data_IF_413441267281
#
_entry.id   IF_413441267281
#
_cell.length_a   1.000
_cell.length_b   1.000
_cell.length_c   1.000
_cell.angle_alpha   90.00
_cell.angle_beta   90.00
_cell.angle_gamma   90.00
#
_symmetry.space_group_name_H-M   'P 1'
#
loop_
_entity.id
_entity.type
_entity.pdbx_description
1 polymer ?
#
# COMPACT_ATOMS: atom_id res chain seq x y z
N UNK A 1 3.54 -9.15 14.38
CA UNK A 1 2.98 -9.96 15.67
C UNK A 1 2.80 -11.05 15.58
N UNK A 2 3.47 -12.26 16.18
CA UNK A 2 3.76 -13.94 16.03
C UNK A 2 2.33 -14.24 16.20
N UNK A 3 1.85 -15.05 15.37
CA UNK A 3 0.51 -15.91 15.19
C UNK A 3 0.68 -17.42 15.72
N UNK A 4 0.01 -17.36 16.73
CA UNK A 4 -0.12 -18.51 17.61
C UNK A 4 -1.56 -19.30 17.54
N UNK A 5 -1.33 -20.62 16.82
CA UNK A 5 -2.69 -21.31 16.94
C UNK A 5 -2.96 -22.17 18.41
N UNK A 6 -4.40 -21.96 19.14
CA UNK A 6 -4.03 -22.36 20.77
C UNK A 6 -5.26 -23.08 20.24
N UNK A 7 -4.84 -25.07 20.25
CA UNK A 7 -6.01 -25.61 20.18
C UNK A 7 -6.52 -26.18 22.12
N UNK A 8 -7.91 -25.59 22.72
CA UNK A 8 -8.08 -25.81 24.29
C UNK A 8 -9.62 -25.50 24.06
N UNK A 9 -10.64 -26.35 24.09
CA UNK A 9 -11.85 -26.53 24.75
C UNK A 9 -12.77 -25.53 25.61
N UNK A 10 -11.81 -25.23 26.68
CA UNK A 10 -11.80 -24.03 27.52
C UNK A 10 -11.36 -22.68 27.38
N UNK A 11 -10.82 -22.32 25.81
CA UNK A 11 -10.32 -20.93 26.00
C UNK A 11 -11.11 -19.97 25.93
N UNK A 12 -12.57 -19.94 26.00
CA UNK A 12 -13.43 -18.93 26.37
C UNK A 12 -13.30 -18.71 27.66
N UNK A 13 -12.93 -19.20 28.74
CA UNK A 13 -12.47 -19.29 30.31
C UNK A 13 -11.56 -18.11 30.41
N UNK A 14 -10.34 -18.03 29.24
CA UNK A 14 -9.19 -17.85 29.44
C UNK A 14 -8.72 -16.39 28.76
N UNK A 15 -9.87 -15.30 28.75
CA UNK A 15 -9.58 -14.31 28.04
C UNK A 15 -7.90 -13.48 28.76
N UNK A 16 -8.35 -13.24 29.65
CA UNK A 16 -7.17 -13.23 30.29
C UNK A 16 -5.49 -13.53 29.60
N UNK A 17 -5.49 -14.50 29.52
CA UNK A 17 -4.28 -15.03 29.01
C UNK A 17 -3.79 -14.78 27.35
N UNK A 18 -5.11 -14.73 27.13
CA UNK A 18 -5.00 -14.10 25.61
C UNK A 18 -4.73 -12.76 25.48
N UNK A 19 -4.89 -11.58 26.28
CA UNK A 19 -4.94 -10.36 26.63
C UNK A 19 -3.55 -10.29 26.86
N UNK A 20 -3.08 -10.94 27.99
CA UNK A 20 -2.11 -11.28 28.16
C UNK A 20 -0.56 -11.70 27.24
N UNK A 21 -1.16 -12.35 26.62
CA UNK A 21 -0.48 -12.70 24.97
C UNK A 21 -0.13 -11.78 23.84
N UNK A 22 -1.34 -11.01 23.79
CA UNK A 22 -1.31 -9.98 22.98
C UNK A 22 -0.28 -8.64 23.69
N UNK A 23 -0.76 -8.03 24.40
CA UNK A 23 0.65 -7.51 25.05
C UNK A 23 2.04 -7.93 25.07
N UNK A 24 2.31 -9.03 25.15
CA UNK A 24 3.32 -9.81 24.83
C UNK A 24 3.84 -9.67 23.26
N UNK A 25 2.96 -9.29 22.56
CA UNK A 25 3.10 -9.20 21.38
C UNK A 25 3.24 -10.69 20.13
N UNK A 26 1.91 -11.40 20.52
CA UNK A 26 1.56 -12.66 20.57
C UNK A 26 0.50 -12.89 19.87
N UNK A 27 -0.42 -13.12 18.70
CA UNK A 27 -1.86 -13.08 18.97
C UNK A 27 -1.95 -14.73 18.68
N UNK A 28 -3.06 -14.90 19.93
CA UNK A 28 -3.95 -16.16 20.08
C UNK A 28 -5.07 -16.07 18.85
N UNK A 29 -4.85 -17.62 18.12
CA UNK A 29 -5.84 -18.24 17.29
C UNK A 29 -6.76 -18.56 17.94
N UNK A 30 -7.83 -19.50 18.59
CA UNK A 30 -7.86 -20.14 19.13
C UNK A 30 -9.00 -21.28 19.16
N UNK A 31 -9.09 -22.34 19.39
CA UNK A 31 -10.03 -23.23 18.60
C UNK A 31 -10.58 -24.61 19.69
N UNK A 32 -11.90 -24.89 19.81
CA UNK A 32 -12.45 -25.48 20.50
C UNK A 32 -11.93 -26.94 20.51
N UNK A 33 -11.51 -27.28 19.36
CA UNK A 33 -11.50 -28.98 19.18
C UNK A 33 -9.73 -29.11 17.93
N UNK A 34 -9.83 -30.62 17.92
CA UNK A 34 -8.80 -30.91 17.42
C UNK A 34 -8.89 -30.56 15.72
N UNK A 35 -9.86 -31.33 15.11
CA UNK A 35 -10.42 -31.23 14.27
C UNK A 35 -10.40 -29.90 13.62
N UNK A 36 -11.17 -28.54 13.89
CA UNK A 36 -11.45 -27.15 13.88
C UNK A 36 -9.80 -26.94 14.00
N UNK A 37 -8.89 -26.94 14.51
CA UNK A 37 -7.75 -26.50 14.84
C UNK A 37 -6.92 -27.09 13.70
N UNK A 38 -6.78 -28.24 13.53
CA UNK A 38 -5.99 -28.66 12.69
C UNK A 38 -6.46 -28.39 10.86
N UNK A 39 -7.81 -28.46 10.33
CA UNK A 39 -8.33 -28.02 9.63
C UNK A 39 -8.16 -26.30 9.44
N UNK A 40 -7.99 -25.13 10.55
CA UNK A 40 -7.48 -24.29 10.03
C UNK A 40 -5.89 -24.15 9.79
N UNK A 41 -5.25 -24.92 10.49
CA UNK A 41 -3.68 -24.78 10.56
C UNK A 41 -3.04 -24.72 9.63
N UNK A 42 -4.10 -26.01 8.17
CA UNK A 42 -4.31 -26.46 6.93
C UNK A 42 -4.39 -25.57 6.10
N UNK A 43 -5.51 -25.19 6.34
CA UNK A 43 -5.72 -23.60 5.23
C UNK A 43 -4.65 -22.55 5.26
N UNK A 44 -3.75 -22.53 6.81
CA UNK A 44 -2.91 -20.84 6.90
C UNK A 44 -1.74 -21.73 7.28
N UNK A 45 -1.40 -22.72 7.27
CA UNK A 45 0.72 -23.19 7.94
C UNK A 45 1.93 -22.03 7.52
N UNK A 46 1.37 -21.71 6.20
CA UNK A 46 2.17 -20.20 6.16
C UNK A 46 2.60 -19.26 7.00
N UNK A 47 1.22 -19.35 7.72
CA UNK A 47 1.06 -17.78 8.70
C UNK A 47 0.82 -17.91 9.71
N UNK A 48 1.19 -19.43 10.38
CA UNK A 48 1.25 -19.90 11.78
C UNK A 48 2.52 -20.15 12.38
N UNK A 49 3.26 -19.02 13.47
CA UNK A 49 4.40 -19.20 13.23
C UNK A 49 4.43 -20.32 14.53
N UNK A 50 3.66 -20.39 15.59
CA UNK A 50 3.82 -21.19 16.86
C UNK A 50 2.37 -22.33 16.94
N UNK A 51 1.86 -23.10 17.89
CA UNK A 51 0.99 -23.59 17.91
C UNK A 51 0.69 -23.79 19.71
N UNK A 52 0.10 -23.78 20.50
CA UNK A 52 0.07 -24.22 21.71
C UNK A 52 -1.16 -25.33 21.58
N UNK A 53 -1.31 -27.05 22.28
CA UNK A 53 -2.52 -27.95 22.65
C UNK A 53 -2.24 -27.67 24.22
N UNK A 54 -4.18 -27.84 24.80
CA UNK A 54 -4.73 -28.10 25.76
C UNK A 54 -4.11 -29.58 25.56
N UNK A 55 -3.84 -30.14 27.07
CA UNK A 55 -4.07 -32.02 27.18
C UNK A 55 -5.21 -32.45 27.29
N UNK A 56 -6.39 -32.39 27.40
CA UNK A 56 -7.68 -32.18 27.67
C UNK A 56 -8.40 -31.39 26.49
N UNK A 57 -8.09 -32.01 25.17
CA UNK A 57 -9.36 -31.25 24.01
C UNK A 57 -10.18 -32.13 23.44
N UNK A 58 -11.08 -31.36 23.30
CA UNK A 58 -12.43 -32.55 22.10
C UNK A 58 -11.24 -32.64 20.80
N UNK A 59 -12.06 -33.90 20.71
CA UNK A 59 -11.67 -34.63 19.18
C UNK A 59 -12.19 -33.88 18.00
N UNK A 60 -13.33 -33.32 17.96
CA UNK A 60 -14.27 -33.37 17.20
C UNK A 60 -15.22 -32.32 17.80
N UNK A 61 -16.04 -30.91 17.16
CA UNK A 61 -16.81 -30.40 17.93
C UNK A 61 -17.81 -30.07 18.60
N UNK A 62 -18.58 -31.16 18.24
CA UNK A 62 -19.96 -31.78 19.16
C UNK A 62 -19.72 -33.17 20.32
N UNK A 63 -18.43 -33.50 20.77
CA UNK A 63 -17.58 -34.54 20.91
C UNK A 63 -18.62 -33.18 22.95
N UNK A 64 -19.07 -34.55 23.75
CA UNK A 64 -19.31 -33.50 25.30
C UNK A 64 -18.24 -34.13 26.06
N UNK A 65 -17.29 -35.07 25.60
CA UNK A 65 -16.04 -35.50 26.59
C UNK A 65 -14.59 -35.03 25.86
N UNK A 66 -13.77 -34.56 26.69
CA UNK A 66 -12.28 -34.60 26.32
C UNK A 66 -11.56 -35.57 27.46
N UNK A 67 -10.43 -35.84 26.19
CA UNK A 67 -9.85 -36.90 26.70
C UNK A 67 -8.20 -36.58 25.90
N UNK A 68 -7.15 -37.09 26.10
CA UNK A 68 -6.11 -37.46 25.63
C UNK A 68 -5.86 -37.72 24.22
N UNK A 69 -7.06 -37.71 23.48
CA UNK A 69 -7.14 -38.50 22.01
C UNK A 69 -6.86 -37.00 21.37
N UNK A 70 -7.58 -36.19 21.71
CA UNK A 70 -7.25 -35.02 20.67
C UNK A 70 -5.80 -34.53 21.11
N UNK A 71 -5.33 -34.20 21.71
CA UNK A 71 -3.76 -34.06 21.71
C UNK A 71 -2.89 -34.83 21.49
N UNK A 72 -2.93 -36.43 21.61
CA UNK A 72 -2.27 -37.05 20.72
C UNK A 72 -2.42 -36.77 18.89
N UNK A 73 -3.89 -37.03 18.49
CA UNK A 73 -4.26 -36.74 17.05
C UNK A 73 -3.07 -35.50 16.63
N UNK A 74 -3.54 -34.13 17.46
CA UNK A 74 -2.90 -33.09 17.16
C UNK A 74 -1.49 -33.23 17.01
N UNK A 75 -0.96 -33.76 17.82
CA UNK A 75 0.35 -33.97 17.76
C UNK A 75 1.15 -34.45 16.66
N UNK A 76 0.55 -35.89 16.53
CA UNK A 76 0.95 -36.91 15.44
C UNK A 76 0.84 -35.77 14.55
N UNK A 77 -0.38 -35.66 13.69
CA UNK A 77 -1.04 -34.54 12.84
C UNK A 77 0.26 -33.69 12.41
N UNK A 78 0.71 -33.00 13.44
CA UNK A 78 2.05 -31.43 13.64
C UNK A 78 3.35 -32.33 13.48
N UNK A 79 3.79 -33.63 13.72
CA UNK A 79 4.82 -34.54 13.90
C UNK A 79 4.68 -35.27 12.41
N UNK A 80 3.58 -34.58 11.44
CA UNK A 80 3.98 -35.79 10.22
C UNK A 80 4.20 -34.34 9.21
N UNK A 81 3.88 -33.25 9.92
CA UNK A 81 4.07 -31.84 8.58
C UNK A 81 5.90 -32.03 8.49
N UNK A 82 6.44 -31.77 7.44
CA UNK A 82 7.67 -31.34 6.78
C UNK A 82 8.65 -30.68 7.54
N UNK A 83 9.48 -30.67 8.26
CA UNK A 83 10.49 -30.20 9.29
C UNK A 83 10.41 -28.88 8.86
N UNK A 84 10.95 -28.45 7.70
CA UNK A 84 11.15 -27.07 7.21
C UNK A 84 10.14 -25.71 7.62
N UNK A 85 8.57 -26.57 7.81
CA UNK A 85 7.37 -25.74 7.80
C UNK A 85 6.52 -26.06 9.13
N UNK A 86 7.07 -27.05 9.71
CA UNK A 86 6.22 -27.66 11.26
C UNK A 86 6.55 -26.66 12.22
N UNK A 87 5.69 -25.59 12.60
CA UNK A 87 5.43 -24.68 13.63
C UNK A 87 6.09 -25.58 14.96
N UNK A 88 6.98 -25.17 15.91
CA UNK A 88 7.03 -25.44 17.17
C UNK A 88 5.89 -25.95 18.40
N UNK A 89 5.76 -26.54 18.60
CA UNK A 89 4.15 -26.91 19.61
C UNK A 89 4.65 -26.83 21.29
N UNK A 90 3.54 -26.20 21.74
CA UNK A 90 3.77 -26.28 23.48
C UNK A 90 2.85 -26.80 23.96
N UNK A 91 2.85 -28.00 25.23
CA UNK A 91 1.78 -28.17 25.89
C UNK A 91 1.13 -27.33 26.68
N UNK A 92 -0.05 -26.72 26.88
CA UNK A 92 -0.15 -25.89 28.08
C UNK A 92 -1.68 -26.72 28.84
N UNK A 93 -1.12 -26.90 30.25
CA UNK A 93 -2.43 -27.55 30.54
C UNK A 93 -2.67 -27.03 32.11
N UNK A 94 -4.05 -26.94 32.86
CA UNK A 94 -4.05 -27.28 33.91
C UNK A 94 -4.24 -28.33 34.83
N UNK A 95 -4.57 -29.66 34.36
CA UNK A 95 -4.61 -30.79 34.69
C UNK A 95 -3.37 -31.25 35.63
N UNK A 96 -3.63 -31.64 36.90
CA UNK A 96 -2.77 -32.37 37.62
C UNK A 96 -2.21 -33.28 37.56
N UNK A 97 -2.54 -34.38 37.35
CA UNK A 97 -2.84 -35.76 36.65
C UNK A 97 -1.32 -36.55 35.68
N UNK A 98 -1.54 -34.89 34.39
CA UNK A 98 -0.66 -34.91 34.09
C UNK A 98 1.00 -34.01 34.38
N UNK A 99 0.87 -33.09 35.49
CA UNK A 99 1.98 -32.27 35.93
C UNK A 99 3.51 -33.34 36.23
N UNK A 100 2.91 -34.05 36.69
CA UNK A 100 3.58 -35.01 37.45
C UNK A 100 3.76 -36.26 36.62
N UNK A 101 3.42 -36.51 35.54
CA UNK A 101 3.44 -37.61 34.91
C UNK A 101 4.38 -38.09 34.31
N UNK A 102 5.60 -38.61 34.77
CA UNK A 102 6.97 -39.38 33.66
C UNK A 102 6.77 -39.81 32.51
N UNK A 103 5.38 -40.67 32.28
CA UNK A 103 5.29 -41.37 31.25
C UNK A 103 4.68 -40.19 30.23
N UNK A 104 3.74 -39.35 30.88
CA UNK A 104 3.29 -37.83 29.81
C UNK A 104 4.39 -36.77 29.05
N UNK A 105 5.25 -37.11 29.97
CA UNK A 105 6.70 -35.78 29.88
C UNK A 105 7.51 -36.89 28.73
N UNK A 106 7.86 -38.18 29.00
CA UNK A 106 8.07 -38.83 27.71
C UNK A 106 7.76 -39.12 26.03
N UNK A 107 6.34 -38.83 26.47
CA UNK A 107 5.05 -38.95 25.35
C UNK A 107 5.16 -37.73 24.57
N UNK A 108 5.37 -36.26 25.59
CA UNK A 108 4.90 -35.12 24.83
C UNK A 108 5.76 -33.70 25.01
N UNK A 109 7.14 -33.99 25.76
CA UNK A 109 7.58 -32.58 26.67
C UNK A 109 7.04 -32.48 27.75
N UNK A 110 8.00 -31.59 28.53
CA UNK A 110 7.41 -30.78 29.42
C UNK A 110 6.02 -30.11 29.65
N UNK A 111 5.36 -29.71 30.08
CA UNK A 111 4.47 -29.18 30.05
C UNK A 111 4.51 -27.43 30.44
N UNK A 112 3.43 -26.97 30.11
CA UNK A 112 3.49 -25.55 30.16
C UNK A 112 2.33 -25.22 31.30
N UNK A 113 2.32 -24.80 32.96
CA UNK A 113 1.56 -25.03 33.80
C UNK A 113 0.59 -23.82 33.94
N UNK A 114 -0.85 -23.67 33.22
CA UNK A 114 -1.89 -22.81 33.19
C UNK A 114 -1.75 -21.90 34.60
N UNK A 115 -1.58 -20.51 34.94
CA UNK A 115 -1.39 -19.60 35.78
C UNK A 115 -0.10 -19.66 36.29
N UNK A 116 0.65 -20.60 36.15
CA UNK A 116 1.96 -20.63 37.17
C UNK A 116 2.96 -20.15 35.51
N UNK A 117 3.06 -20.72 34.85
CA UNK A 117 4.12 -20.81 33.22
C UNK A 117 3.39 -19.93 32.35
N UNK A 118 2.57 -18.85 32.54
CA UNK A 118 1.96 -18.05 31.35
C UNK A 118 3.07 -17.18 30.86
N UNK A 119 3.85 -16.36 31.66
CA UNK A 119 4.80 -15.79 31.11
C UNK A 119 6.52 -16.64 30.33
N UNK A 120 6.73 -17.40 30.81
CA UNK A 120 7.86 -18.66 30.57
C UNK A 120 7.41 -19.50 28.86
N UNK A 121 6.13 -19.52 28.96
CA UNK A 121 5.70 -20.39 27.99
C UNK A 121 5.73 -19.18 26.69
N UNK A 122 4.99 -17.57 26.91
CA UNK A 122 5.10 -16.91 25.80
C UNK A 122 6.72 -16.27 25.47
N UNK A 123 7.70 -16.79 26.34
CA UNK A 123 9.29 -16.59 26.03
C UNK A 123 9.55 -17.54 25.51
N UNK A 124 9.27 -18.37 25.81
CA UNK A 124 9.44 -20.06 24.92
C UNK A 124 9.20 -20.20 23.90
N UNK A 125 7.87 -19.67 23.49
CA UNK A 125 7.40 -19.18 22.31
C UNK A 125 7.83 -18.70 21.54
N UNK A 126 7.82 -17.46 22.25
CA UNK A 126 8.91 -15.85 20.60
C UNK A 126 11.00 -16.96 20.35
N UNK A 127 11.19 -17.65 21.39
CA UNK A 127 12.46 -18.15 20.97
C UNK A 127 12.41 -19.38 20.54
N UNK A 128 11.56 -19.81 20.42
CA UNK A 128 10.72 -20.98 19.29
C UNK A 128 10.78 -20.89 18.00
N UNK A 129 9.97 -19.55 17.71
CA UNK A 129 9.85 -19.12 16.60
C UNK A 129 10.93 -18.20 15.88
N UNK A 130 11.66 -17.75 16.92
CA UNK A 130 12.46 -16.77 16.40
C UNK A 130 13.79 -17.21 14.81
N UNK A 131 13.88 -19.03 15.07
CA UNK A 131 14.52 -18.85 13.96
C UNK A 131 13.47 -19.57 12.74
N UNK A 132 12.31 -19.51 12.42
CA UNK A 132 11.51 -19.27 11.38
C UNK A 132 11.89 -18.27 10.47
N UNK A 133 11.39 -18.46 8.77
CA UNK A 133 11.99 -17.75 8.16
C UNK A 133 11.16 -16.36 8.06
N UNK A 134 9.55 -16.44 8.53
CA UNK A 134 8.65 -15.21 8.94
C UNK A 134 9.00 -14.21 9.47
N UNK A 135 10.05 -15.32 11.33
CA UNK A 135 10.55 -14.15 12.17
C UNK A 135 11.87 -13.19 12.05
N UNK A 136 12.88 -14.03 10.89
CA UNK A 136 14.11 -13.83 10.72
C UNK A 136 13.55 -12.11 9.40
N UNK A 137 12.64 -12.58 8.49
CA UNK A 137 12.20 -10.98 7.70
C UNK A 137 11.78 -10.79 8.76
N UNK A 138 10.94 -10.27 9.79
CA UNK A 138 10.32 -9.03 10.72
C UNK A 138 11.55 -8.90 11.22
N UNK A 139 12.83 -9.45 11.61
CA UNK A 139 13.43 -8.78 12.36
C UNK A 139 14.36 -7.55 11.19
N UNK A 140 14.34 -8.33 10.24
CA UNK A 140 15.70 -7.81 9.06
C UNK A 140 14.86 -6.70 8.94
N UNK A 141 13.37 -6.56 8.24
CA UNK A 141 12.94 -5.25 8.26
C UNK A 141 11.44 -4.74 9.10
N UNK A 142 12.34 -4.37 10.81
CA UNK A 142 11.45 -4.40 10.76
C UNK A 142 10.43 -2.99 11.29
N UNK A 143 11.33 -1.77 10.56
CA UNK A 143 10.59 -0.25 10.52
C UNK A 143 9.64 -0.70 9.63
N UNK A 144 9.27 -1.61 8.11
CA UNK A 144 8.23 -1.47 7.59
C UNK A 144 7.69 -2.26 7.94
N UNK A 145 7.86 -3.72 8.90
CA UNK A 145 6.77 -4.16 10.02
C UNK A 145 5.95 -3.43 10.61
N UNK A 146 6.42 -2.69 11.15
CA UNK A 146 5.73 -1.60 12.32
C UNK A 146 4.62 -1.16 11.73
N UNK A 147 4.59 -0.44 10.09
CA UNK A 147 3.39 0.11 9.22
C UNK A 147 2.48 -0.62 9.44
N UNK A 148 2.33 -2.68 9.80
CA UNK A 148 1.44 -3.09 9.78
C UNK A 148 0.67 -3.23 11.22
N UNK A 149 1.65 -3.15 12.21
CA UNK A 149 1.42 -3.07 13.30
C UNK A 149 0.15 -1.82 14.10
N UNK A 150 1.12 -0.75 13.65
CA UNK A 150 0.58 0.92 14.28
C UNK A 150 -0.84 1.34 13.50
N UNK A 151 -1.11 0.16 12.14
CA UNK A 151 -2.32 0.40 11.40
C UNK A 151 -2.22 1.42 9.96
N UNK A 152 -0.72 1.69 10.05
CA UNK A 152 -0.98 2.63 8.63
C UNK A 152 -1.30 1.57 7.77
N UNK A 153 -1.20 0.24 7.43
CA UNK A 153 -1.03 -0.41 6.08
C UNK A 153 -2.19 -1.61 7.20
N UNK A 154 -2.71 -1.98 5.91
CA UNK A 154 -4.12 -2.84 6.62
C UNK A 154 -2.90 -4.35 6.84
N UNK A 155 -3.59 -4.62 7.64
CA UNK A 155 -2.99 -6.25 8.09
C UNK A 155 -2.61 -7.35 7.33
N UNK A 156 -3.99 -7.19 6.20
CA UNK A 156 -4.02 -8.32 4.94
C UNK A 156 -3.14 -8.33 4.30
N UNK A 157 -2.16 -7.10 4.39
CA UNK A 157 -1.34 -7.06 2.77
C UNK A 157 0.12 -7.30 3.75
N UNK A 158 0.23 -7.94 4.71
CA UNK A 158 1.28 -8.34 5.85
C UNK A 158 2.09 -9.27 5.08
N UNK A 159 0.93 -10.66 4.65
CA UNK A 159 1.17 -12.09 3.85
C UNK A 159 1.84 -11.60 2.79
N UNK A 160 1.50 -10.58 2.51
CA UNK A 160 2.00 -10.23 0.81
C UNK A 160 3.23 -10.40 0.72
N UNK A 161 3.62 -8.71 1.50
CA UNK A 161 4.92 -8.40 1.90
C UNK A 161 6.08 -9.59 2.50
N UNK A 162 5.73 -9.89 2.94
CA UNK A 162 6.44 -11.34 3.45
C UNK A 162 6.51 -11.95 2.76
N UNK A 163 6.06 -12.79 2.35
CA UNK A 163 6.22 -13.60 0.86
C UNK A 163 7.37 -12.88 0.30
N UNK A 164 7.40 -11.78 -0.57
CA UNK A 164 8.14 -11.08 -1.49
C UNK A 164 9.24 -11.45 -0.54
N UNK A 165 9.44 -10.49 0.39
CA UNK A 165 11.05 -10.66 1.59
C UNK A 165 11.41 -12.13 1.88
N UNK A 166 10.70 -13.07 2.03
CA UNK A 166 11.56 -14.16 1.98
C UNK A 166 11.71 -14.85 0.34
N UNK A 167 11.24 -14.41 -0.86
CA UNK A 167 11.73 -14.75 -1.88
C UNK A 167 13.59 -14.22 -2.08
N UNK A 168 13.12 -12.94 -1.62
CA UNK A 168 14.20 -12.10 -2.00
C UNK A 168 15.39 -12.71 -1.23
N UNK A 169 15.33 -12.88 0.37
CA UNK A 169 16.48 -13.25 1.07
C UNK A 169 16.96 -14.67 0.77
N UNK A 170 16.20 -15.58 0.43
CA UNK A 170 16.27 -17.04 -0.41
C UNK A 170 17.04 -16.91 -1.57
N UNK A 171 16.87 -16.13 -2.46
CA UNK A 171 17.68 -15.46 -3.42
C UNK A 171 16.58 -16.51 -4.70
N UNK A 172 15.35 -16.67 -4.39
CA UNK A 172 14.83 -17.13 -5.53
C UNK A 172 14.26 -16.77 -7.09
N UNK A 173 14.71 -17.69 -7.85
CA UNK A 173 14.33 -17.38 -9.30
C UNK A 173 13.74 -17.26 -9.91
N UNK A 174 12.71 -18.03 -9.32
CA UNK A 174 11.20 -18.73 -10.09
C UNK A 174 10.59 -17.78 -8.45
N UNK A 175 9.78 -17.07 -8.94
CA UNK A 175 8.75 -16.42 -8.10
C UNK A 175 7.34 -16.44 -9.12
N UNK A 176 6.04 -16.75 -9.02
CA UNK A 176 5.28 -16.53 -9.27
C UNK A 176 4.61 -14.61 -9.09
N UNK A 177 5.56 -13.75 -9.88
CA UNK A 177 5.25 -12.25 -9.32
C UNK A 177 4.06 -11.60 -9.63
N UNK A 178 3.44 -11.84 -10.66
CA UNK A 178 2.13 -11.42 -11.20
C UNK A 178 1.02 -11.05 -10.33
N UNK A 179 0.50 -11.64 -9.33
CA UNK A 179 -0.03 -11.81 -8.30
C UNK A 179 0.38 -10.12 -7.35
N UNK A 180 1.45 -10.29 -7.53
CA UNK A 180 2.31 -9.63 -6.26
C UNK A 180 2.23 -7.59 -7.00
N UNK A 181 2.02 -7.61 -8.21
CA UNK A 181 2.56 -6.49 -8.54
C UNK A 181 1.27 -5.80 -8.21
N UNK A 182 -0.16 -6.43 -8.23
CA UNK A 182 -1.44 -6.20 -7.70
C UNK A 182 -1.03 -5.73 -6.56
N UNK A 183 -0.74 -6.47 -5.51
CA UNK A 183 -0.54 -5.89 -3.78
C UNK A 183 0.27 -5.02 -3.60
N UNK A 184 1.56 -4.65 -4.49
CA UNK A 184 2.16 -2.94 -3.96
C UNK A 184 1.38 -2.03 -4.82
N UNK A 185 0.56 -2.35 -5.51
CA UNK A 185 -0.12 -1.06 -6.33
C UNK A 185 -0.72 -0.95 -4.82
N UNK A 186 -2.10 -1.54 -3.95
CA UNK A 186 -3.16 -2.17 -3.18
C UNK A 186 -2.33 -0.82 -2.07
N UNK A 187 -1.09 -1.71 -1.60
CA UNK A 187 -0.07 -0.80 -0.42
C UNK A 187 -0.35 0.53 -0.38
N UNK A 188 0.47 0.99 -1.67
CA UNK A 188 0.39 2.39 -2.22
C UNK A 188 -0.79 3.03 -2.07
N UNK A 189 -1.66 2.78 -2.50
CA UNK A 189 -3.25 3.06 -2.66
C UNK A 189 -3.98 3.79 -1.07
N UNK A 190 -3.43 2.58 0.10
CA UNK A 190 -3.39 2.74 1.29
C UNK A 190 -2.93 3.73 1.58
N UNK A 191 -1.12 3.88 1.20
CA UNK A 191 -0.90 5.15 1.55
C UNK A 191 -1.35 6.81 1.08
N UNK A 192 -1.87 6.95 -0.34
CA UNK A 192 -2.43 7.93 -0.72
C UNK A 192 -3.70 8.30 0.26
N UNK A 193 -4.58 6.96 0.52
CA UNK A 193 -5.83 7.09 0.71
C UNK A 193 -5.35 7.75 2.70
N UNK A 194 -4.51 7.28 3.64
CA UNK A 194 -3.78 8.12 4.81
C UNK A 194 -3.63 9.43 4.24
N UNK A 195 -2.68 9.81 2.86
CA UNK A 195 -2.66 11.36 3.11
C UNK A 195 -3.79 11.91 2.49
N UNK A 196 -4.83 11.42 1.95
CA UNK A 196 -5.67 12.29 1.93
C UNK A 196 -6.58 12.33 2.86
N UNK A 197 -6.78 11.25 4.19
CA UNK A 197 -7.38 11.44 5.50
C UNK A 197 -6.54 12.63 6.42
N UNK A 198 -5.43 12.74 6.05
CA UNK A 198 -4.12 13.67 6.91
C UNK A 198 -4.80 15.09 5.77
N UNK A 199 -5.72 15.57 5.02
CA UNK A 199 -5.74 16.86 4.24
C UNK A 199 -4.20 17.30 2.93
N UNK A 200 -3.78 16.09 3.42
CA UNK A 200 -2.07 16.35 2.44
C UNK A 200 -2.19 16.23 0.60
N UNK A 201 -3.29 15.24 0.32
CA UNK A 201 -3.71 14.91 -0.46
C UNK A 201 -5.25 15.65 -0.63
N UNK A 202 -5.60 16.36 -2.30
CA UNK A 202 -6.60 16.74 -2.05
C UNK A 202 -7.94 15.46 -2.43
N UNK A 203 -9.17 15.94 -2.05
CA UNK A 203 -10.33 15.39 -1.87
C UNK A 203 -10.71 14.73 -3.30
N UNK A 204 -10.51 15.64 -4.22
CA UNK A 204 -11.13 15.41 -5.76
C UNK A 204 -10.35 14.50 -6.20
N UNK A 205 -8.86 13.95 -5.79
CA UNK A 205 -8.21 13.08 -6.22
C UNK A 205 -8.58 11.48 -5.78
N UNK A 206 -9.81 11.51 -4.87
CA UNK A 206 -10.37 10.27 -4.61
C UNK A 206 -12.08 10.60 -5.50
N UNK A 207 -12.17 9.08 -6.40
CA UNK A 207 -13.45 8.70 -7.45
C UNK A 207 -14.71 8.72 -6.37
N UNK A 208 -15.95 8.77 -7.30
CA UNK A 208 -16.94 8.69 -6.56
C UNK A 208 -17.32 7.39 -5.96
N UNK A 209 -16.72 6.22 -6.22
CA UNK A 209 -16.60 4.72 -5.36
C UNK A 209 -15.75 5.32 -4.42
N UNK A 210 -15.33 6.28 -3.73
CA UNK A 210 -14.21 6.14 -2.87
C UNK A 210 -13.17 5.79 -2.94
N UNK A 211 -12.05 5.28 -3.87
CA UNK A 211 -11.06 4.93 -4.52
C UNK A 211 -10.25 5.94 -4.63
N UNK A 212 -8.71 6.03 -4.47
CA UNK A 212 -7.78 6.71 -5.33
C UNK A 212 -7.54 6.88 -6.85
N UNK A 213 -7.58 7.66 -7.06
CA UNK A 213 -7.11 8.00 -8.54
C UNK A 213 -5.58 8.49 -8.56
N UNK A 214 -4.65 7.17 -8.29
CA UNK A 214 -3.46 7.23 -8.32
C UNK A 214 -2.70 7.54 -8.58
N UNK A 215 -2.65 8.03 -10.37
CA UNK A 215 -1.73 8.79 -11.46
C UNK A 215 -2.40 9.96 -11.04
N UNK A 216 -3.51 10.73 -10.69
CA UNK A 216 -3.58 12.10 -10.45
C UNK A 216 -3.30 12.34 -9.07
N UNK A 217 -2.89 11.51 -8.01
CA UNK A 217 -2.57 11.84 -6.94
C UNK A 217 -1.10 12.12 -6.44
N UNK A 218 -0.13 11.15 -7.64
CA UNK A 218 1.31 11.01 -7.53
C UNK A 218 1.79 12.59 -8.56
N UNK A 219 0.58 13.13 -9.26
CA UNK A 219 1.09 13.77 -10.05
C UNK A 219 0.50 15.19 -8.78
N UNK A 220 -0.35 15.51 -8.25
CA UNK A 220 -0.65 16.32 -7.25
C UNK A 220 0.08 16.83 -6.09
N UNK A 221 0.41 15.18 -5.32
CA UNK A 221 1.91 15.59 -4.50
C UNK A 221 2.97 16.06 -5.22
N UNK A 222 3.77 15.36 -6.18
CA UNK A 222 4.55 16.26 -6.89
C UNK A 222 4.46 18.00 -7.73
N UNK A 223 3.21 18.27 -6.88
CA UNK A 223 3.10 19.70 -6.96
C UNK A 223 2.87 20.28 -8.49
N UNK A 224 2.62 19.63 -9.24
CA UNK A 224 1.82 19.47 -10.25
C UNK A 224 0.21 20.16 -10.89
N UNK A 225 -0.37 20.82 -11.65
CA UNK A 225 -1.56 21.06 -11.47
C UNK A 225 -1.80 20.17 -12.10
N UNK A 226 -3.85 19.37 -12.04
CA UNK A 226 -4.33 18.87 -12.47
C UNK A 226 -5.33 18.92 -13.12
N UNK A 227 -5.10 19.25 -14.37
CA UNK A 227 -5.97 20.16 -15.23
C UNK A 227 -7.45 19.31 -15.27
N UNK A 228 -7.82 18.22 -15.50
CA UNK A 228 -8.69 17.22 -15.45
C UNK A 228 -9.70 17.49 -14.24
N UNK A 229 -9.09 18.06 -13.15
CA UNK A 229 -9.89 18.59 -11.74
C UNK A 229 -9.90 19.64 -11.60
N UNK A 230 -8.90 20.46 -12.19
CA UNK A 230 -8.59 22.00 -11.81
C UNK A 230 -8.24 21.97 -10.35
N UNK A 231 -7.51 21.23 -9.97
CA UNK A 231 -6.68 21.65 -8.47
C UNK A 231 -4.61 21.51 -8.80
N UNK A 232 -4.37 22.07 -7.95
CA UNK A 232 -2.86 22.20 -7.51
C UNK A 232 -2.62 22.32 -6.31
N UNK A 233 -1.43 22.05 -5.71
CA UNK A 233 -1.01 22.23 -4.41
C UNK A 233 -0.13 23.05 -4.72
N UNK A 234 -0.14 24.14 -3.72
CA UNK A 234 0.54 25.50 -3.66
C UNK A 234 1.97 24.40 -2.86
N UNK A 235 2.56 23.75 -2.34
CA UNK A 235 3.28 23.20 -1.72
C UNK A 235 3.71 21.55 -2.39
N UNK A 236 4.58 21.28 -3.60
CA UNK A 236 5.35 20.14 -3.50
C UNK A 236 5.94 19.36 -2.70
N UNK A 237 4.88 18.06 -2.40
CA UNK A 237 4.80 17.40 -1.12
C UNK A 237 5.57 16.24 -1.42
N UNK A 238 6.22 15.64 -2.61
CA UNK A 238 7.13 14.97 -3.04
C UNK A 238 8.45 15.21 -2.95
N UNK A 239 9.53 14.42 -2.57
CA UNK A 239 11.21 14.70 -3.29
C UNK A 239 10.83 14.16 -4.76
N UNK A 240 11.96 14.38 -5.43
CA UNK A 240 11.70 13.87 -6.55
C UNK A 240 12.31 12.62 -6.69
N UNK A 241 12.72 11.79 -5.59
CA UNK A 241 13.07 10.51 -5.01
C UNK A 241 11.92 9.61 -5.04
N UNK A 242 11.11 10.41 -4.21
CA UNK A 242 9.92 9.30 -3.71
C UNK A 242 8.80 9.81 -4.92
N UNK A 243 8.50 10.95 -5.61
CA UNK A 243 7.99 11.05 -7.00
C UNK A 243 8.44 10.12 -8.16
N UNK A 244 9.56 9.81 -8.25
CA UNK A 244 10.57 9.05 -9.11
C UNK A 244 9.99 7.38 -8.85
N UNK A 245 9.99 7.37 -7.92
CA UNK A 245 9.78 5.70 -7.14
C UNK A 245 8.01 5.19 -7.40
N UNK A 246 7.18 6.29 -6.34
CA UNK A 246 5.90 6.15 -7.36
C UNK A 246 5.56 6.02 -8.83
N UNK A 247 6.14 7.01 -9.12
CA UNK A 247 5.86 6.86 -10.80
C UNK A 247 6.25 5.34 -11.27
N UNK A 248 7.28 5.00 -11.04
CA UNK A 248 8.04 3.86 -11.45
C UNK A 248 7.28 2.47 -11.44
N UNK A 249 6.52 2.78 -9.92
CA UNK A 249 5.60 1.49 -9.28
C UNK A 249 4.44 1.81 -9.96
N UNK A 250 3.50 2.57 -9.72
CA UNK A 250 2.63 2.87 -11.27
C UNK A 250 2.80 2.55 -12.45
N UNK A 251 3.70 3.03 -13.20
CA UNK A 251 3.59 2.77 -14.60
C UNK A 251 3.92 1.00 -15.08
N UNK A 252 4.76 0.20 -14.19
CA UNK A 252 4.91 -0.65 -14.56
C UNK A 252 4.07 -1.67 -13.65
N UNK A 253 3.38 -1.28 -12.32
CA UNK A 253 2.10 -2.36 -12.05
C UNK A 253 0.88 -1.54 -12.93
N UNK A 254 0.87 -0.69 -13.79
CA UNK A 254 -0.70 -0.53 -14.00
C UNK A 254 -1.47 -1.98 -14.87
N UNK A 255 -0.84 -2.85 -14.80
CA UNK A 255 -1.61 -4.23 -15.15
C UNK A 255 -2.44 -4.43 -14.39
N UNK A 256 -3.91 -3.94 -14.88
CA UNK A 256 -4.78 -4.03 -14.17
C UNK A 256 -5.91 -3.06 -13.75
N UNK A 257 -5.50 -1.89 -13.30
CA UNK A 257 -5.92 -0.80 -12.89
C UNK A 257 -7.02 -0.28 -13.85
N UNK A 258 -8.25 0.77 -13.28
CA UNK A 258 -9.06 1.91 -14.08
C UNK A 258 -8.56 2.82 -14.81
N UNK A 259 -7.44 2.29 -15.87
CA UNK A 259 -6.68 3.27 -16.61
C UNK A 259 -7.56 2.93 -18.08
N UNK A 260 -7.74 4.09 -18.77
CA UNK A 260 -8.22 4.14 -20.28
C UNK A 260 -7.80 2.75 -20.81
N UNK A 261 -8.43 1.53 -21.81
CA UNK A 261 -8.24 0.94 -22.27
C UNK A 261 -7.05 0.74 -22.71
N UNK A 262 -6.71 1.52 -23.37
CA UNK A 262 -5.26 1.77 -24.07
C UNK A 262 -3.90 1.86 -23.59
N UNK A 263 -3.56 2.05 -22.33
CA UNK A 263 -2.91 2.43 -21.10
C UNK A 263 -2.56 1.13 -20.76
N UNK A 264 -3.88 0.51 -20.08
CA UNK A 264 -3.88 -1.27 -20.00
C UNK A 264 -3.21 -2.24 -20.80
N UNK A 265 -3.61 -1.97 -21.84
CA UNK A 265 -3.18 -3.03 -22.85
C UNK A 265 -1.72 -2.81 -23.11
N UNK A 266 -1.06 -1.31 -23.08
CA UNK A 266 0.29 -1.31 -23.15
C UNK A 266 1.44 -2.03 -22.38
N UNK A 267 0.83 -1.52 -21.07
CA UNK A 267 1.88 -1.86 -19.81
C UNK A 267 1.61 -3.52 -19.84
N UNK A 268 0.37 -4.21 -19.81
CA UNK A 268 0.05 -5.59 -19.97
C UNK A 268 1.04 -6.30 -20.99
N UNK A 269 1.33 -5.70 -22.52
CA UNK A 269 1.65 -5.67 -23.38
C UNK A 269 3.40 -5.53 -23.19
N UNK A 270 4.27 -4.73 -22.49
CA UNK A 270 5.36 -4.49 -22.21
C UNK A 270 6.01 -5.06 -20.99
N UNK A 271 5.11 -5.67 -20.19
CA UNK A 271 5.80 -6.43 -18.87
C UNK A 271 5.53 -8.21 -19.67
N UNK A 272 4.49 -8.24 -20.25
CA UNK A 272 5.09 -9.66 -21.34
C UNK A 272 6.07 -9.26 -22.24
N UNK A 273 6.27 -9.14 -23.09
CA UNK A 273 7.61 -8.49 -23.73
C UNK A 273 9.18 -8.89 -22.45
N UNK A 274 8.69 -7.71 -21.82
CA UNK A 274 9.90 -8.12 -20.52
C UNK A 274 10.17 -9.01 -20.31
N UNK A 275 9.17 -9.93 -20.12
CA UNK A 275 8.62 -11.55 -19.75
C UNK A 275 9.58 -12.71 -20.60
N UNK A 276 9.30 -12.42 -21.98
CA UNK A 276 9.74 -13.68 -23.03
C UNK A 276 11.18 -13.22 -23.15
N UNK A 277 11.64 -12.37 -22.63
CA UNK A 277 13.32 -12.51 -22.51
C UNK A 277 14.07 -12.22 -21.36
N UNK A 278 13.37 -11.97 -20.14
CA UNK A 278 13.72 -12.30 -18.83
C UNK A 278 12.82 -12.47 -17.98
N UNK A 279 12.72 -13.43 -17.56
CA UNK A 279 11.75 -14.36 -16.75
C UNK A 279 12.87 -14.06 -15.26
N UNK A 280 12.25 -13.41 -14.57
CA UNK A 280 13.47 -13.10 -13.44
C UNK A 280 12.38 -12.49 -12.61
N UNK A 281 12.43 -12.74 -11.09
CA UNK A 281 11.42 -12.01 -9.59
C UNK A 281 12.70 -10.47 -9.38
N UNK A 282 13.28 -10.11 -10.15
CA UNK A 282 13.96 -9.05 -10.33
C UNK A 282 13.64 -7.57 -9.54
N UNK A 283 12.66 -7.49 -11.29
CA UNK A 283 11.39 -6.44 -11.45
C UNK A 283 10.90 -6.15 -10.11
N UNK A 284 10.01 -7.18 -9.54
CA UNK A 284 9.32 -7.45 -8.33
C UNK A 284 10.11 -6.81 -7.24
N UNK A 285 11.16 -7.44 -7.01
CA UNK A 285 11.65 -7.24 -5.53
C UNK A 285 12.28 -5.69 -5.73
N UNK A 286 12.93 -5.28 -6.69
CA UNK A 286 12.91 -3.92 -7.06
C UNK A 286 12.35 -2.80 -6.46
N UNK A 287 10.85 -3.27 -7.02
CA UNK A 287 9.66 -2.21 -6.84
C UNK A 287 9.15 -2.22 -5.50
N UNK A 288 9.37 -3.75 -4.64
CA UNK A 288 9.13 -3.81 -3.24
C UNK A 288 9.98 -2.99 -2.39
N UNK A 289 11.44 -2.68 -3.07
CA UNK A 289 12.20 -1.63 -1.85
C UNK A 289 11.46 -0.30 -2.28
N UNK A 290 11.38 0.08 -3.31
CA UNK A 290 11.11 1.31 -3.87
C UNK A 290 9.73 1.65 -3.43
N UNK A 291 8.55 0.82 -2.79
CA UNK A 291 7.49 0.18 -2.11
C UNK A 291 7.41 1.29 -0.81
N UNK A 292 8.98 0.36 -0.47
CA UNK A 292 8.90 0.18 1.59
C UNK A 292 9.43 1.67 1.67
N UNK A 293 10.23 1.98 0.99
CA UNK A 293 10.86 3.75 0.85
C UNK A 293 10.17 5.00 0.96
N UNK A 294 8.51 4.42 0.18
CA UNK A 294 7.57 5.42 -0.16
C UNK A 294 6.88 5.47 0.76
N UNK A 295 6.13 3.79 1.14
CA UNK A 295 5.40 3.50 2.60
C UNK A 295 6.12 4.40 3.68
N UNK A 296 7.65 3.89 4.32
CA UNK A 296 8.12 4.39 5.74
C UNK A 296 8.12 5.64 5.46
N UNK A 297 8.20 6.50 3.89
CA UNK A 297 7.94 7.98 3.71
C UNK A 297 6.85 8.92 3.95
N UNK A 298 5.93 8.29 3.68
CA UNK A 298 4.23 8.50 4.02
C UNK A 298 4.04 8.34 5.35
N UNK A 299 4.45 7.83 5.91
CA UNK A 299 4.36 7.53 7.17
C UNK A 299 4.91 8.29 8.03
N UNK A 300 5.88 9.14 7.93
CA UNK A 300 7.06 10.15 8.83
C UNK A 300 6.04 11.34 8.19
N UNK A 301 5.96 11.09 7.02
CA UNK A 301 5.74 12.65 6.54
C UNK A 301 4.13 13.13 7.28
N UNK A 302 3.43 12.41 7.15
CA UNK A 302 2.01 12.53 7.72
C UNK A 302 1.95 12.78 9.02
N UNK A 303 3.12 12.12 10.06
CA UNK A 303 3.12 12.60 11.23
C UNK A 303 3.64 14.10 11.52
N UNK A 304 4.54 14.38 10.44
CA UNK A 304 5.22 15.07 10.88
C UNK A 304 4.42 17.00 10.16
N UNK A 305 3.29 16.17 9.26
CA UNK A 305 1.88 17.30 8.80
C UNK A 305 1.28 16.82 9.13
N UNK A 306 0.71 16.84 10.56
CA UNK A 306 -0.20 16.22 11.24
C UNK A 306 -1.58 17.47 11.16
N UNK A 307 -1.85 18.70 10.96
CA UNK A 307 -1.90 19.58 11.02
C UNK A 307 -2.89 19.51 9.28
N UNK A 308 -4.63 18.95 9.38
CA UNK A 308 -5.11 18.88 8.29
C UNK A 308 -5.53 20.22 7.80
N UNK A 309 -5.98 21.11 8.59
CA UNK A 309 -6.35 22.46 7.99
C UNK A 309 -5.36 22.85 7.43
N UNK A 310 -4.01 23.29 7.93
CA UNK A 310 -2.84 23.51 7.40
C UNK A 310 -2.49 22.97 6.42
N UNK A 311 -3.00 21.73 5.95
CA UNK A 311 -2.37 21.08 4.68
C UNK A 311 -3.32 20.81 3.81
N UNK A 312 -4.83 21.11 4.17
CA UNK A 312 -5.77 21.56 2.84
C UNK A 312 -6.01 23.24 2.30
N UNK A 313 -5.09 23.86 3.37
CA UNK A 313 -5.53 25.96 3.08
C UNK A 313 -4.03 25.68 1.70
N UNK A 314 -2.87 24.73 1.66
CA UNK A 314 -1.79 24.75 0.51
C UNK A 314 -2.92 24.37 -0.82
N UNK A 315 -3.94 23.45 -0.99
CA UNK A 315 -4.71 23.25 -1.84
C UNK A 315 -5.21 24.57 -2.76
N UNK A 316 -5.13 24.37 -3.80
CA UNK A 316 -5.95 25.36 -4.77
C UNK A 316 -6.86 25.09 -6.23
N UNK A 317 -8.11 25.16 -5.49
CA UNK A 317 -8.96 25.51 -7.19
C UNK A 317 -8.40 26.45 -8.13
N UNK A 318 -8.14 25.83 -9.38
CA UNK A 318 -7.93 26.42 -10.45
C UNK A 318 -8.82 26.77 -11.20
N UNK A 319 -9.80 26.52 -11.02
CA UNK A 319 -11.05 26.85 -11.75
C UNK A 319 -11.56 28.16 -11.21
N UNK A 320 -11.21 28.39 -9.74
CA UNK A 320 -11.92 29.71 -9.16
C UNK A 320 -11.33 31.21 -10.07
N UNK A 321 -12.36 31.88 -10.37
CA UNK A 321 -12.22 33.17 -10.90
C UNK A 321 -11.09 34.17 -10.22
N UNK A 322 -9.76 34.22 -10.35
CA UNK A 322 -9.06 34.65 -9.31
C UNK A 322 -9.75 36.15 -8.73
N UNK A 323 -9.36 35.69 -6.76
CA UNK A 323 -10.16 36.80 -6.35
C UNK A 323 -9.77 38.17 -6.56
N UNK A 324 -10.69 39.12 -6.74
CA UNK A 324 -11.18 40.36 -7.80
C UNK A 324 -10.38 41.49 -6.20
N UNK A 325 -8.99 41.47 -6.48
CA UNK A 325 -8.09 42.52 -6.08
C UNK A 325 -8.54 43.62 -7.38
N UNK A 326 -9.53 44.74 -6.90
CA UNK A 326 -9.80 45.45 -8.13
C UNK A 326 -8.04 46.46 -8.05
N UNK A 327 -7.19 45.92 -9.26
CA UNK A 327 -6.69 47.16 -9.86
C UNK A 327 -7.62 47.00 -11.68
N UNK A 328 -7.42 47.81 -12.06
CA UNK A 328 -7.65 48.15 -13.09
C UNK A 328 -6.10 47.52 -14.60
N UNK A 329 -5.98 46.33 -14.95
CA UNK A 329 -5.63 45.89 -15.48
C UNK A 329 -6.12 45.00 -16.28
N UNK A 330 -6.10 45.29 -17.78
CA UNK A 330 -6.61 44.74 -18.86
C UNK A 330 -6.45 43.04 -19.25
N UNK A 331 -7.57 42.26 -19.30
CA UNK A 331 -7.83 41.14 -19.27
C UNK A 331 -6.48 40.38 -20.64
N UNK A 332 -5.81 39.80 -19.88
CA UNK A 332 -4.99 39.20 -20.53
C UNK A 332 -4.91 37.53 -20.42
N UNK A 333 -5.00 37.04 -21.76
CA UNK A 333 -5.34 35.79 -22.56
C UNK A 333 -4.22 35.04 -22.56
N UNK A 334 -4.15 33.49 -21.41
CA UNK A 334 -2.85 32.88 -21.99
C UNK A 334 -2.90 32.51 -23.38
N UNK A 335 -2.04 32.05 -23.63
CA UNK A 335 -2.37 30.68 -25.32
C UNK A 335 -0.73 30.22 -26.03
N UNK A 336 -0.93 29.29 -27.08
CA UNK A 336 0.26 29.07 -27.54
C UNK A 336 -0.15 29.87 -29.04
N UNK A 337 1.01 30.16 -29.34
CA UNK A 337 1.36 30.19 -30.63
C UNK A 337 1.68 29.24 -31.75
N UNK A 338 0.84 28.32 -32.61
CA UNK A 338 0.42 27.17 -33.26
C UNK A 338 1.15 27.47 -34.45
N UNK A 339 1.20 28.11 -35.23
CA UNK A 339 1.92 28.43 -36.54
C UNK A 339 2.44 30.09 -36.86
N UNK A 340 2.90 29.90 -37.67
CA UNK A 340 3.86 31.44 -38.27
C UNK A 340 3.72 31.29 -39.84
N UNK A 341 3.08 32.22 -40.33
CA UNK A 341 3.23 31.12 -42.17
C UNK A 341 3.84 32.05 -42.86
N UNK A 342 4.42 32.03 -44.01
CA UNK A 342 5.50 32.72 -45.33
C UNK A 342 4.90 34.32 -44.92
N UNK A 343 4.02 34.02 -45.03
CA UNK A 343 3.84 35.65 -44.92
C UNK A 343 3.73 36.83 -43.82
N UNK A 344 3.75 35.81 -42.79
CA UNK A 344 4.68 36.78 -41.11
C UNK A 344 3.45 36.46 -40.58
N UNK A 345 2.04 36.11 -41.08
CA UNK A 345 1.03 36.12 -39.77
C UNK A 345 1.51 34.59 -39.05
N UNK A 346 0.79 35.09 -37.74
CA UNK A 346 1.06 33.98 -36.77
C UNK A 346 -0.68 34.02 -36.53
N UNK A 347 -0.54 32.26 -35.56
CA UNK A 347 -1.78 31.91 -35.52
C UNK A 347 -1.70 31.25 -33.66
N UNK A 348 -2.68 31.60 -32.97
CA UNK A 348 -2.87 32.29 -31.57
C UNK A 348 -3.88 31.09 -31.32
N UNK A 349 -3.84 30.54 -30.05
CA UNK A 349 -4.95 29.93 -29.69
C UNK A 349 -4.37 29.62 -28.45
N UNK A 350 -6.10 30.63 -27.88
CA UNK A 350 -6.18 30.98 -26.15
C UNK A 350 -6.09 29.29 -25.28
N UNK A 351 -5.78 29.50 -24.16
CA UNK A 351 -5.77 28.04 -23.22
C UNK A 351 -6.89 27.80 -23.11
N UNK A 352 -7.97 26.11 -23.15
CA UNK A 352 -9.25 26.10 -23.21
C UNK A 352 -9.69 26.45 -24.09
N UNK A 353 -8.98 26.56 -25.28
CA UNK A 353 -10.35 27.05 -26.47
C UNK A 353 -9.76 26.19 -27.73
N UNK A 354 -10.65 26.43 -28.94
CA UNK A 354 -10.49 25.47 -30.22
C UNK A 354 -9.94 26.86 -31.41
N UNK A 355 -10.71 28.04 -31.31
CA UNK A 355 -10.73 28.55 -32.38
C UNK A 355 -9.57 29.65 -32.49
N UNK A 356 -8.48 29.50 -33.28
CA UNK A 356 -7.83 30.01 -33.59
C UNK A 356 -8.27 31.84 -34.00
N UNK A 357 -7.11 32.70 -33.63
CA UNK A 357 -6.93 34.24 -33.43
C UNK A 357 -5.34 34.21 -34.31
N UNK A 358 -5.79 35.10 -35.10
CA UNK A 358 -4.78 35.62 -36.13
C UNK A 358 -3.76 36.89 -35.49
N UNK A 359 -2.16 36.55 -35.52
CA UNK A 359 -1.20 37.58 -34.81
C UNK A 359 -1.04 38.16 -36.32
N UNK A 360 -1.19 39.69 -36.03
CA UNK A 360 -0.58 40.33 -37.00
C UNK A 360 1.10 40.48 -37.59
N UNK A 361 1.91 40.56 -38.70
CA UNK A 361 3.29 39.90 -39.02
C UNK A 361 3.67 41.07 -38.21
N UNK A 362 3.34 42.05 -38.00
CA UNK A 362 4.04 43.52 -37.37
C UNK A 362 4.13 42.58 -35.98
N UNK A 363 3.10 42.64 -35.53
CA UNK A 363 3.22 41.99 -34.05
C UNK A 363 4.26 40.86 -34.04
N UNK A 364 4.19 40.04 -34.49
CA UNK A 364 5.02 38.78 -34.35
C UNK A 364 6.52 39.48 -34.77
N UNK A 365 6.66 40.19 -35.11
CA UNK A 365 8.06 40.64 -35.73
C UNK A 365 8.53 41.47 -34.25
N UNK A 366 7.92 42.15 -33.82
CA UNK A 366 8.42 43.54 -32.81
C UNK A 366 8.25 42.79 -31.74
N UNK A 367 7.58 41.55 -31.54
CA UNK A 367 8.18 40.94 -30.23
C UNK A 367 8.69 39.58 -30.28
N UNK A 368 9.36 39.33 -31.48
CA UNK A 368 10.29 37.87 -31.95
C UNK A 368 9.49 36.95 -31.28
N UNK A 369 8.15 36.75 -31.92
CA UNK A 369 7.55 35.84 -31.48
C UNK A 369 7.90 34.09 -32.43
N UNK A 370 8.03 33.23 -31.30
CA UNK A 370 8.28 31.54 -32.21
C UNK A 370 7.23 30.57 -32.33
N UNK A 371 7.21 29.59 -33.33
CA UNK A 371 6.41 28.96 -33.00
C UNK A 371 6.20 27.80 -31.90
N UNK A 372 5.44 27.34 -31.29
CA UNK A 372 4.70 26.95 -30.36
C UNK A 372 5.32 27.55 -28.79
N UNK A 373 5.28 28.69 -28.63
CA UNK A 373 6.11 30.17 -28.11
C UNK A 373 4.34 30.23 -26.98
N UNK A 374 4.24 30.04 -25.76
CA UNK A 374 3.42 30.14 -24.93
C UNK A 374 3.70 32.08 -24.48
N UNK A 375 2.03 32.93 -24.86
CA UNK A 375 2.22 34.18 -24.75
C UNK A 375 1.20 34.23 -24.29
N UNK A 376 0.91 36.04 -23.43
CA UNK A 376 -0.33 36.13 -22.85
C UNK A 376 -0.64 37.56 -24.03
N UNK A 377 -2.11 37.70 -24.31
CA UNK A 377 -2.69 38.86 -25.25
C UNK A 377 -3.89 39.59 -24.80
N UNK A 378 -4.24 40.45 -25.22
CA UNK A 378 -5.56 41.35 -24.72
C UNK A 378 -6.11 41.33 -26.13
N UNK A 379 -7.83 40.65 -26.09
CA UNK A 379 -8.07 40.41 -27.60
C UNK A 379 -9.40 41.41 -27.39
N UNK A 380 -9.73 42.34 -28.92
CA UNK A 380 -10.83 42.78 -28.81
C UNK A 380 -11.81 42.74 -29.69
N UNK A 381 -12.96 42.36 -29.51
CA UNK A 381 -13.95 42.27 -30.94
C UNK A 381 -13.80 43.38 -32.16
N UNK A 382 -13.81 42.59 -33.29
CA UNK A 382 -14.29 43.95 -34.26
C UNK A 382 -14.78 45.14 -34.00
N UNK A 383 -14.70 46.24 -35.15
CA UNK A 383 -15.71 47.01 -34.86
C UNK A 383 -17.48 46.49 -35.71
N UNK A 384 -17.25 45.91 -36.51
CA UNK A 384 -18.74 44.84 -36.98
C UNK A 384 -18.79 43.52 -36.20
N UNK A 385 -18.32 43.54 -34.67
CA UNK A 385 -19.00 42.26 -34.23
C UNK A 385 -18.41 40.59 -34.42
N UNK A 386 -17.90 40.64 -35.66
CA UNK A 386 -18.26 39.24 -35.94
C UNK A 386 -16.55 38.71 -36.05
N UNK A 387 -15.73 39.27 -35.76
CA UNK A 387 -14.07 39.01 -35.41
C UNK A 387 -13.58 39.46 -34.51
N UNK A 388 -12.75 38.51 -33.44
CA UNK A 388 -11.78 38.52 -31.88
C UNK A 388 -10.41 39.33 -33.08
N UNK A 389 -9.81 40.10 -32.61
CA UNK A 389 -8.40 40.83 -32.74
C UNK A 389 -7.38 40.82 -31.63
N UNK A 390 -5.96 40.77 -31.87
CA UNK A 390 -5.25 40.81 -30.71
C UNK A 390 -4.39 42.32 -30.45
N UNK A 391 -4.94 42.86 -29.77
CA UNK A 391 -4.49 44.26 -29.36
C UNK A 391 -3.02 44.40 -28.85
N UNK A 392 -2.56 43.65 -27.68
CA UNK A 392 -1.46 43.85 -27.52
C UNK A 392 -0.68 42.26 -26.98
N UNK A 393 0.88 42.27 -26.66
CA UNK A 393 1.34 41.10 -26.67
C UNK A 393 2.00 41.27 -25.39
N UNK A 394 2.26 40.27 -24.74
CA UNK A 394 3.01 40.16 -23.34
C UNK A 394 3.52 38.70 -23.65
N UNK A 395 5.26 38.79 -23.27
CA UNK A 395 5.96 37.16 -23.43
C UNK A 395 6.60 37.10 -21.89
#
# INVERSE_FOLDING_TARGET
>A
MCKVLWIDDEYKKQDTIISDAELSGINIIPFESHEEGINYLDANLDSIDAIILDAKVKDKKDDETTNLEGLRKSRDYINSLPIEVRPPYFIFTGQPDYMGSDMFKESYGEPYIKATDNEKLFDDIKAGVKDRPNAKIRALYPKVFELFKNGFIDQEYEKHLLKILISINRNDLIFDDELYFNQLRQMLEVAMRRANESGILHDKCINKKGEVILQLSSLFLSGFEIDPLDIKCKKTHFSRIISNHVREILDITNVGSHADKEGKDESEANLKEYRKILNTPYLLYSLTFKLMDVLLWFSEYIKENNNIELNKSLWVDTSAPAETTVSAEQDWVQGTVTRIADNGWGTFIPKGSTEPISIPPNMVRDHSIEEYQKIDVVTKPSPDGNKTHIDSIRI
#
